data_IF_983151461237
#
_entry.id   IF_983151461237
#
_cell.length_a   1.000
_cell.length_b   1.000
_cell.length_c   1.000
_cell.angle_alpha   90.00
_cell.angle_beta   90.00
_cell.angle_gamma   90.00
#
_symmetry.space_group_name_H-M   'P 1'
#
loop_
_entity.id
_entity.type
_entity.pdbx_description
1 polymer ?
#
# COMPACT_ATOMS: atom_id res chain seq x y z
N UNK A 1 -24.85 -27.38 5.43
CA UNK A 1 -23.95 -27.01 4.47
C UNK A 1 -24.02 -25.69 4.98
N UNK A 2 -23.08 -25.33 6.05
CA UNK A 2 -22.66 -23.80 6.35
C UNK A 2 -21.71 -23.28 5.72
N UNK A 3 -21.83 -22.51 5.03
CA UNK A 3 -20.49 -21.09 4.59
C UNK A 3 -19.61 -20.49 5.73
N UNK A 4 -18.19 -21.11 5.75
CA UNK A 4 -17.72 -20.78 7.15
C UNK A 4 -16.83 -19.19 6.58
N UNK A 5 -16.75 -18.63 7.70
CA UNK A 5 -15.70 -16.79 7.92
C UNK A 5 -14.28 -17.63 7.67
N UNK A 6 -13.75 -16.82 6.85
CA UNK A 6 -12.29 -16.50 6.34
C UNK A 6 -11.37 -17.34 7.85
N UNK A 7 -10.49 -18.72 7.37
CA UNK A 7 -10.28 -19.08 8.60
C UNK A 7 -10.83 -20.36 8.95
N UNK A 8 -12.14 -20.51 9.21
CA UNK A 8 -12.67 -21.73 9.82
C UNK A 8 -13.16 -22.75 8.68
N UNK A 9 -13.09 -23.90 9.34
CA UNK A 9 -13.66 -25.25 8.30
C UNK A 9 -14.59 -26.33 9.25
N UNK A 10 -15.07 -27.08 8.57
CA UNK A 10 -16.15 -28.33 9.38
C UNK A 10 -17.21 -28.02 8.83
N UNK A 11 -18.28 -28.94 8.77
CA UNK A 11 -19.62 -28.86 8.62
C UNK A 11 -20.10 -28.09 9.38
N UNK A 12 -20.07 -27.65 10.74
CA UNK A 12 -20.20 -26.17 11.43
C UNK A 12 -19.51 -25.21 11.62
N UNK A 13 -18.61 -25.49 11.01
CA UNK A 13 -17.56 -23.94 11.13
C UNK A 13 -17.03 -24.12 12.57
N UNK A 14 -16.88 -24.98 13.17
CA UNK A 14 -16.30 -24.95 14.37
C UNK A 14 -14.73 -24.81 14.28
N UNK A 15 -14.09 -25.08 13.61
CA UNK A 15 -12.84 -25.71 13.17
C UNK A 15 -12.08 -24.20 13.03
N UNK A 16 -11.32 -23.57 13.94
CA UNK A 16 -10.31 -22.41 13.62
C UNK A 16 -8.92 -22.81 13.06
N UNK A 17 -8.72 -21.34 12.69
CA UNK A 17 -6.61 -21.88 11.68
C UNK A 17 -6.04 -22.87 12.57
N UNK A 18 -6.41 -22.87 13.78
CA UNK A 18 -5.66 -23.25 15.27
C UNK A 18 -5.62 -23.67 15.98
N UNK A 19 -5.39 -25.11 16.46
CA UNK A 19 -6.33 -25.71 17.48
C UNK A 19 -5.16 -25.78 18.69
N UNK A 20 -3.85 -25.96 18.19
CA UNK A 20 -2.72 -25.66 18.83
C UNK A 20 -1.62 -24.56 18.58
N UNK A 21 -0.43 -23.74 19.34
CA UNK A 21 0.08 -23.46 18.65
C UNK A 21 1.25 -24.07 17.98
N UNK A 22 1.03 -25.08 17.48
CA UNK A 22 2.25 -25.73 16.47
C UNK A 22 1.38 -25.50 14.75
N UNK A 23 0.26 -25.30 15.05
CA UNK A 23 -0.32 -24.90 13.69
C UNK A 23 -0.46 -23.76 12.95
N UNK A 24 0.04 -22.57 13.95
CA UNK A 24 1.09 -21.26 13.38
C UNK A 24 2.36 -21.58 12.67
N UNK A 25 2.66 -20.94 11.68
CA UNK A 25 4.26 -21.03 11.13
C UNK A 25 4.83 -19.58 11.52
N UNK A 26 6.19 -19.72 10.72
CA UNK A 26 6.78 -19.05 11.31
C UNK A 26 7.22 -18.02 13.06
N UNK A 27 6.80 -18.67 13.51
CA UNK A 27 6.28 -17.90 15.05
C UNK A 27 5.39 -16.96 15.57
N UNK A 28 3.86 -17.59 14.10
CA UNK A 28 3.20 -17.45 15.12
C UNK A 28 2.33 -17.92 16.52
N UNK A 29 1.48 -17.33 17.00
CA UNK A 29 0.61 -17.69 17.99
C UNK A 29 -0.82 -17.83 17.94
N UNK A 30 -0.91 -19.10 18.70
CA UNK A 30 -2.12 -19.46 18.53
C UNK A 30 -3.28 -18.32 19.91
N UNK A 31 -4.27 -17.64 19.04
CA UNK A 31 -5.10 -17.27 20.02
C UNK A 31 -6.09 -17.84 20.45
N UNK A 32 -6.07 -18.94 21.49
CA UNK A 32 -7.07 -20.09 22.14
C UNK A 32 -8.75 -19.41 21.94
N UNK A 33 -8.83 -18.14 22.08
CA UNK A 33 -9.93 -17.59 22.12
C UNK A 33 -11.15 -17.59 20.87
N UNK A 34 -10.03 -17.00 19.54
CA UNK A 34 -10.93 -16.44 18.49
C UNK A 34 -9.87 -17.86 17.52
N UNK A 35 -9.44 -18.87 18.00
CA UNK A 35 -8.99 -20.68 17.58
C UNK A 35 -8.01 -19.61 15.95
N UNK A 36 -7.29 -18.60 16.02
CA UNK A 36 -6.91 -17.80 14.70
C UNK A 36 -5.19 -17.44 15.14
N UNK A 37 -4.73 -17.62 14.51
CA UNK A 37 -3.06 -17.58 14.28
C UNK A 37 -3.15 -15.81 14.35
N UNK A 38 -2.08 -15.36 15.38
CA UNK A 38 -1.23 -14.33 15.58
C UNK A 38 -0.55 -14.31 14.78
N UNK A 39 0.07 -13.32 13.56
CA UNK A 39 1.56 -13.47 13.20
C UNK A 39 2.62 -12.92 13.67
N UNK A 40 3.54 -13.49 13.69
CA UNK A 40 5.07 -12.83 13.95
C UNK A 40 4.79 -11.40 13.00
N UNK A 41 5.91 -10.40 13.36
CA UNK A 41 6.03 -9.47 12.17
C UNK A 41 6.74 -9.81 11.13
N UNK A 42 6.38 -9.77 9.60
CA UNK A 42 6.61 -10.05 8.56
C UNK A 42 5.92 -11.19 7.87
N UNK A 43 5.00 -11.51 8.66
CA UNK A 43 4.14 -13.31 8.08
C UNK A 43 2.45 -12.71 8.39
N UNK A 44 1.99 -13.38 7.47
CA UNK A 44 0.09 -13.15 6.89
C UNK A 44 -0.29 -14.68 6.84
N UNK A 45 -1.71 -14.09 6.87
CA UNK A 45 -2.25 -15.48 6.00
C UNK A 45 -3.16 -15.96 7.73
N UNK A 46 -4.06 -17.40 7.25
CA UNK A 46 -4.65 -17.81 8.34
C UNK A 46 -3.53 -18.59 9.43
N UNK A 47 -2.55 -18.89 8.62
CA UNK A 47 -1.76 -19.88 9.38
C UNK A 47 -0.15 -19.41 9.52
N UNK A 48 -0.02 -17.94 9.11
CA UNK A 48 0.78 -17.29 8.77
C UNK A 48 2.19 -17.69 7.92
N UNK A 49 1.74 -18.90 7.10
CA UNK A 49 2.59 -19.42 6.43
C UNK A 49 3.30 -18.57 5.19
N UNK A 50 2.67 -17.47 5.14
CA UNK A 50 2.55 -16.00 3.73
C UNK A 50 3.49 -14.78 4.75
N UNK A 51 5.19 -15.17 3.67
CA UNK A 51 5.49 -13.89 3.76
C UNK A 51 4.84 -12.40 3.46
N UNK A 52 4.72 -11.77 4.53
CA UNK A 52 3.87 -10.42 4.17
C UNK A 52 4.33 -9.43 2.49
N UNK A 53 5.59 -10.03 2.47
CA UNK A 53 6.56 -8.87 0.98
C UNK A 53 5.96 -9.90 -0.14
N UNK A 54 5.86 -11.15 0.30
CA UNK A 54 5.01 -12.36 -1.15
C UNK A 54 3.69 -11.52 -1.55
N UNK A 55 3.47 -10.59 -1.14
CA UNK A 55 1.79 -10.23 -1.11
C UNK A 55 1.11 -9.18 -2.23
N UNK A 56 2.32 -8.33 -1.98
CA UNK A 56 1.98 -6.72 -1.74
C UNK A 56 3.12 -5.96 -2.20
N UNK A 57 4.53 -6.53 -2.10
CA UNK A 57 5.76 -5.72 -2.27
C UNK A 57 6.60 -6.79 -3.38
N UNK A 58 6.21 -6.75 -4.31
CA UNK A 58 7.16 -7.02 -5.70
C UNK A 58 8.41 -5.45 -5.78
N UNK A 59 9.25 -5.18 -4.79
CA UNK A 59 10.37 -4.24 -4.64
C UNK A 59 10.94 -4.29 -6.32
N UNK A 60 10.36 -3.19 -7.15
CA UNK A 60 11.29 -3.12 -8.41
C UNK A 60 12.34 -2.63 -8.28
N UNK A 61 13.30 -2.70 -8.91
CA UNK A 61 14.77 -2.25 -9.59
C UNK A 61 15.96 -2.11 -8.18
N UNK A 62 15.86 -3.37 -7.76
CA UNK A 62 16.44 -4.15 -6.79
C UNK A 62 16.20 -3.70 -5.17
N UNK A 63 15.17 -3.01 -4.99
CA UNK A 63 14.53 -3.06 -3.53
C UNK A 63 14.10 -4.06 -2.57
N UNK A 64 14.54 -3.91 -1.55
CA UNK A 64 14.50 -4.92 -0.45
C UNK A 64 13.00 -4.45 0.57
N UNK A 65 12.01 -5.81 0.56
CA UNK A 65 10.86 -5.38 1.49
C UNK A 65 11.67 -5.77 3.13
N UNK A 66 10.86 -4.57 3.56
CA UNK A 66 11.46 -4.28 4.94
C UNK A 66 10.39 -5.55 5.91
N UNK A 67 10.44 -6.55 6.09
CA UNK A 67 9.44 -7.79 6.99
C UNK A 67 8.99 -6.63 8.49
N UNK A 68 9.45 -5.44 9.04
CA UNK A 68 8.88 -4.98 9.94
C UNK A 68 7.53 -4.20 9.97
N UNK A 69 8.22 -2.97 8.64
CA UNK A 69 7.43 -1.76 7.89
C UNK A 69 6.21 -2.63 7.12
N UNK A 70 6.84 -3.61 6.23
CA UNK A 70 6.30 -4.25 4.87
C UNK A 70 6.28 -3.13 3.97
N UNK A 71 7.55 -2.41 4.28
CA UNK A 71 7.38 -1.18 2.98
C UNK A 71 9.01 -1.91 2.06
N UNK A 72 8.78 -1.49 0.51
CA UNK A 72 9.79 -1.32 0.16
C UNK A 72 10.71 -0.51 0.79
N UNK A 73 12.20 -0.86 0.99
CA UNK A 73 13.49 0.17 0.95
C UNK A 73 14.46 0.17 -0.42
N UNK A 74 14.45 1.23 -0.64
CA UNK A 74 14.14 1.20 -2.06
C UNK A 74 16.15 2.00 -2.94
N UNK A 75 16.47 1.70 -3.78
CA UNK A 75 17.82 1.25 -4.20
C UNK A 75 18.08 2.70 -4.30
N UNK A 76 19.01 3.41 -4.32
CA UNK A 76 19.86 4.73 -4.74
C UNK A 76 19.00 4.80 -6.45
N UNK A 77 18.62 5.89 -6.15
CA UNK A 77 18.28 6.95 -7.51
C UNK A 77 16.05 6.43 -7.69
N UNK A 78 15.93 5.24 -6.74
CA UNK A 78 14.15 4.78 -6.97
C UNK A 78 13.60 4.92 -5.87
N UNK A 79 12.54 5.70 -6.35
CA UNK A 79 11.58 6.19 -5.11
C UNK A 79 9.99 5.33 -5.29
N UNK A 80 9.28 5.44 -4.42
CA UNK A 80 7.83 5.02 -4.46
C UNK A 80 7.83 3.89 -3.45
N UNK A 81 6.13 3.60 -3.71
CA UNK A 81 5.85 2.17 -2.45
C UNK A 81 6.44 0.94 -2.61
N UNK A 82 6.75 0.48 -4.65
CA UNK A 82 7.39 -0.23 -4.94
C UNK A 82 8.73 -0.31 -5.73
N UNK A 83 9.23 0.79 -5.31
CA UNK A 83 10.28 1.07 -5.84
C UNK A 83 10.55 1.27 -7.58
N UNK A 84 9.07 1.34 -7.85
CA UNK A 84 9.07 1.89 -9.58
C UNK A 84 9.35 3.21 -10.07
N UNK A 85 9.68 4.09 -9.63
CA UNK A 85 10.11 5.36 -9.73
C UNK A 85 11.40 5.59 -10.05
N UNK A 86 11.62 5.82 -11.04
CA UNK A 86 13.39 6.25 -11.48
C UNK A 86 13.33 7.87 -11.15
N UNK A 87 14.88 8.21 -11.95
CA UNK A 87 15.32 9.78 -11.53
C UNK A 87 14.50 10.21 -13.14
N UNK A 88 14.09 9.42 -14.20
CA UNK A 88 13.62 9.60 -15.67
C UNK A 88 12.16 8.82 -16.17
N UNK A 89 11.32 9.38 -16.79
CA UNK A 89 10.31 8.75 -17.74
C UNK A 89 10.64 9.30 -19.12
N UNK A 90 11.10 10.75 -19.54
CA UNK A 90 11.27 10.77 -20.69
C UNK A 90 12.62 11.55 -20.50
N UNK A 91 13.15 11.86 -22.31
CA UNK A 91 14.51 12.00 -21.92
C UNK A 91 14.77 13.62 -21.33
N UNK A 92 13.48 14.77 -21.64
CA UNK A 92 13.61 16.15 -20.72
C UNK A 92 13.53 15.98 -19.44
N UNK A 93 13.84 15.23 -18.64
CA UNK A 93 13.54 14.64 -17.17
C UNK A 93 15.23 14.84 -16.65
N UNK A 94 16.04 14.09 -17.96
CA UNK A 94 17.41 14.17 -18.08
C UNK A 94 17.98 15.75 -18.50
N UNK A 95 19.02 15.99 -17.62
CA UNK A 95 19.34 17.56 -17.60
C UNK A 95 20.88 17.50 -18.64
N UNK A 96 21.09 18.28 -19.17
CA UNK A 96 22.04 18.83 -20.19
C UNK A 96 22.53 17.73 -21.57
N UNK A 97 21.00 17.44 -21.70
CA UNK A 97 21.16 16.24 -23.07
C UNK A 97 21.69 15.37 -22.67
N UNK A 98 21.09 14.64 -21.56
CA UNK A 98 21.41 13.16 -20.76
C UNK A 98 20.24 12.40 -21.66
N UNK A 99 20.08 11.57 -21.84
CA UNK A 99 18.68 10.14 -22.12
C UNK A 99 18.58 9.69 -21.28
N UNK A 100 16.97 9.42 -20.98
CA UNK A 100 16.59 8.58 -20.41
C UNK A 100 16.94 7.44 -20.85
N UNK A 101 17.19 6.20 -19.69
CA UNK A 101 17.43 4.45 -20.39
C UNK A 101 16.06 4.20 -19.47
N UNK A 102 15.01 3.59 -20.83
CA UNK A 102 13.73 3.29 -20.07
C UNK A 102 13.63 1.97 -19.50
N UNK A 103 14.56 1.33 -19.40
CA UNK A 103 14.78 -0.02 -18.47
C UNK A 103 15.15 0.05 -17.26
N UNK A 104 16.60 1.35 -16.95
CA UNK A 104 16.65 1.10 -15.48
C UNK A 104 15.53 2.80 -15.10
N UNK A 105 15.25 3.72 -16.11
CA UNK A 105 14.66 4.57 -14.97
C UNK A 105 15.80 5.94 -14.74
N UNK A 106 17.04 5.76 -15.07
CA UNK A 106 17.90 6.45 -14.62
C UNK A 106 18.90 7.11 -16.30
N UNK A 107 19.11 8.53 -15.64
CA UNK A 107 19.66 9.23 -16.84
C UNK A 107 20.75 8.76 -17.29
N UNK A 108 21.10 8.54 -18.20
CA UNK A 108 22.83 8.33 -19.38
C UNK A 108 23.21 9.84 -19.45
N UNK A 109 24.22 10.27 -18.44
CA UNK A 109 24.60 11.46 -18.85
C UNK A 109 25.52 11.77 -20.16
N UNK A 110 25.54 12.81 -20.60
CA UNK A 110 26.64 13.58 -21.67
C UNK A 110 27.65 13.60 -21.17
N UNK A 111 28.84 13.43 -22.21
CA UNK A 111 30.22 13.93 -21.48
C UNK A 111 30.31 15.16 -21.08
N UNK A 112 30.83 15.29 -19.88
CA UNK A 112 30.77 16.70 -18.53
C UNK A 112 30.09 16.93 -17.65
N UNK A 113 29.33 15.35 -17.50
CA UNK A 113 28.20 15.66 -16.81
C UNK A 113 27.73 14.25 -15.69
N UNK A 114 27.28 14.43 -14.78
CA UNK A 114 27.27 13.22 -13.70
C UNK A 114 25.78 13.37 -12.64
N UNK A 115 25.46 12.92 -11.66
CA UNK A 115 24.38 12.90 -11.03
C UNK A 115 23.19 12.30 -11.79
N UNK A 116 22.34 11.95 -10.58
CA UNK A 116 20.75 10.95 -10.84
C UNK A 116 20.08 11.19 -12.09
N UNK A 117 19.84 13.05 -12.17
CA UNK A 117 19.31 13.88 -13.48
C UNK A 117 20.35 14.19 -14.10
N UNK A 118 21.56 14.02 -14.11
CA UNK A 118 23.21 14.64 -15.04
C UNK A 118 23.13 15.86 -14.54
N UNK A 119 22.60 16.60 -13.83
CA UNK A 119 22.47 18.14 -12.84
C UNK A 119 23.76 18.95 -12.68
N UNK A 120 25.00 17.69 -12.94
CA UNK A 120 26.29 18.10 -12.04
C UNK A 120 27.37 18.12 -12.83
N UNK A 121 27.80 19.55 -13.36
CA UNK A 121 29.16 19.40 -14.30
C UNK A 121 30.40 18.87 -13.62
N UNK A 122 31.02 17.90 -14.54
CA UNK A 122 32.21 17.45 -13.97
C UNK A 122 33.48 18.70 -14.20
N UNK A 123 33.81 19.23 -12.98
CA UNK A 123 35.20 20.16 -12.97
C UNK A 123 35.85 19.54 -12.93
N UNK A 124 36.97 19.60 -13.86
CA UNK A 124 37.99 19.05 -14.33
C UNK A 124 39.57 19.38 -13.53
N UNK A 125 39.01 18.66 -11.94
CA UNK A 125 40.12 19.28 -10.89
C UNK A 125 41.00 18.20 -10.64
N UNK A 126 41.15 16.80 -11.71
CA UNK A 126 42.06 16.02 -11.96
C UNK A 126 43.16 15.64 -13.21
N UNK A 127 42.97 16.95 -13.97
CA UNK A 127 44.08 17.34 -15.06
C UNK A 127 44.96 18.07 -14.03
N UNK A 128 45.85 18.31 -14.08
CA UNK A 128 47.66 19.02 -13.75
C UNK A 128 48.38 18.15 -14.24
N UNK A 129 47.79 18.26 -15.37
CA UNK A 129 48.78 17.35 -16.60
C UNK A 129 48.72 18.25 -18.12
N UNK A 130 49.54 19.23 -18.08
CA UNK A 130 50.92 19.69 -19.00
C UNK A 130 49.55 19.77 -20.57
N UNK A 131 49.64 21.41 -21.11
CA UNK A 131 49.84 21.76 -22.40
C UNK A 131 49.01 21.32 -23.10
N UNK A 132 48.12 22.62 -23.63
CA UNK A 132 47.98 22.96 -25.10
C UNK A 132 47.00 23.78 -25.19
N UNK A 133 47.41 25.60 -25.63
CA UNK A 133 46.69 26.61 -25.60
C UNK A 133 45.51 26.94 -26.95
N UNK A 134 44.21 27.17 -26.63
CA UNK A 134 43.43 28.30 -27.53
C UNK A 134 42.62 28.24 -26.78
N UNK A 135 42.72 29.85 -26.68
CA UNK A 135 42.10 30.70 -25.59
C UNK A 135 41.18 31.21 -26.51
N UNK A 136 39.52 31.21 -27.04
CA UNK A 136 38.66 32.22 -27.06
C UNK A 136 37.69 32.37 -25.77
N UNK A 137 37.66 33.22 -24.85
CA UNK A 137 37.13 34.26 -23.79
C UNK A 137 36.49 35.30 -24.74
N UNK A 138 35.09 35.57 -24.79
CA UNK A 138 34.29 36.80 -25.52
C UNK A 138 34.57 37.77 -23.75
N UNK A 139 34.73 39.15 -24.55
CA UNK A 139 35.16 40.00 -23.12
C UNK A 139 33.87 40.60 -22.71
N UNK A 140 33.99 40.79 -21.80
CA UNK A 140 32.97 41.70 -20.87
C UNK A 140 32.56 43.03 -21.44
N UNK A 141 31.50 42.80 -21.56
CA UNK A 141 30.84 44.44 -21.93
C UNK A 141 29.62 44.95 -20.93
N UNK A 142 30.17 46.42 -20.03
CA UNK A 142 29.64 46.90 -19.24
C UNK A 142 28.62 47.39 -19.67
N UNK A 143 27.27 47.17 -20.10
CA UNK A 143 26.12 48.48 -20.18
C UNK A 143 25.52 48.84 -18.93
N UNK A 144 25.70 49.71 -18.23
CA UNK A 144 24.95 50.30 -16.80
C UNK A 144 23.96 50.75 -17.78
N UNK A 145 22.61 50.41 -17.43
CA UNK A 145 21.45 51.52 -17.63
C UNK A 145 20.14 50.87 -16.49
N UNK A 146 19.87 51.59 -15.94
CA UNK A 146 18.50 51.56 -15.29
C UNK A 146 17.16 51.20 -15.42
N UNK A 147 16.61 50.32 -14.42
CA UNK A 147 14.92 50.18 -14.08
C UNK A 147 13.84 50.82 -15.34
N UNK A 148 13.17 50.35 -15.91
CA UNK A 148 11.83 50.71 -16.16
C UNK A 148 10.88 49.25 -16.24
N UNK A 149 9.64 49.46 -14.78
CA UNK A 149 8.76 47.99 -14.72
C UNK A 149 7.68 48.64 -15.61
N UNK A 150 7.52 47.87 -16.65
CA UNK A 150 6.54 48.25 -17.32
C UNK A 150 5.64 46.87 -16.95
N UNK A 151 4.47 46.91 -16.35
CA UNK A 151 3.49 45.83 -16.07
C UNK A 151 2.83 45.72 -17.19
N UNK A 152 2.95 44.42 -18.04
CA UNK A 152 2.04 43.94 -19.22
C UNK A 152 1.44 42.65 -18.61
N UNK A 153 -0.13 42.94 -18.68
CA UNK A 153 -0.98 41.95 -18.34
C UNK A 153 -0.91 40.55 -19.04
N UNK A 154 -0.25 39.59 -17.82
CA UNK A 154 -0.34 38.23 -18.23
C UNK A 154 -1.36 37.97 -18.90
N UNK A 155 -2.25 37.60 -19.80
CA UNK A 155 -2.77 37.06 -20.08
C UNK A 155 -3.11 35.06 -20.04
N UNK A 156 -2.73 34.91 -18.98
CA UNK A 156 -2.99 33.43 -18.80
C UNK A 156 -4.37 33.42 -17.81
N UNK A 157 -5.08 33.09 -18.62
CA UNK A 157 -6.27 32.21 -17.82
C UNK A 157 -5.78 31.10 -17.59
N UNK A 158 -6.02 31.12 -16.11
CA UNK A 158 -5.31 29.30 -15.30
C UNK A 158 -6.07 28.56 -15.74
N UNK A 159 -5.23 27.37 -16.26
CA UNK A 159 -5.74 25.96 -16.82
C UNK A 159 -6.31 25.00 -15.50
N UNK A 160 -6.61 25.89 -14.42
CA UNK A 160 -7.08 25.17 -13.10
C UNK A 160 -8.40 25.31 -12.43
N UNK A 161 -9.09 25.80 -13.28
CA UNK A 161 -10.52 26.18 -13.15
C UNK A 161 -11.30 24.63 -14.46
N UNK A 162 -10.80 24.39 -15.02
CA UNK A 162 -11.44 22.84 -15.69
C UNK A 162 -11.60 21.66 -15.01
N UNK A 163 -10.48 21.52 -13.90
CA UNK A 163 -10.28 20.24 -12.95
C UNK A 163 -10.93 20.29 -12.10
N UNK A 164 -11.54 21.57 -11.46
CA UNK A 164 -12.76 21.88 -10.54
C UNK A 164 -13.84 20.62 -10.42
N UNK A 165 -14.90 20.95 -11.99
CA UNK A 165 -15.76 20.42 -12.60
C UNK A 165 -15.77 18.86 -13.04
N UNK A 166 -14.55 18.55 -13.12
CA UNK A 166 -14.34 17.34 -13.61
C UNK A 166 -14.20 16.66 -12.06
N UNK A 167 -13.64 17.01 -11.07
CA UNK A 167 -13.64 16.30 -9.64
C UNK A 167 -15.54 16.50 -8.91
N UNK A 168 -16.13 17.44 -9.55
CA UNK A 168 -17.97 17.94 -9.23
C UNK A 168 -18.23 16.17 -10.08
N UNK A 169 -18.06 16.28 -10.90
CA UNK A 169 -18.68 14.68 -11.91
C UNK A 169 -18.54 13.41 -11.54
N UNK A 170 -17.79 13.61 -11.07
CA UNK A 170 -16.86 11.96 -10.65
C UNK A 170 -17.41 11.76 -9.31
N UNK A 171 -17.10 12.45 -8.58
CA UNK A 171 -17.92 12.53 -6.66
C UNK A 171 -18.99 12.80 -6.83
N UNK A 172 -19.68 13.09 -7.36
CA UNK A 172 -21.18 13.32 -7.79
C UNK A 172 -21.60 11.81 -8.13
N UNK A 173 -21.20 11.35 -9.26
CA UNK A 173 -21.70 9.98 -9.45
C UNK A 173 -21.18 9.16 -8.19
N UNK A 174 -20.22 8.88 -7.88
CA UNK A 174 -19.83 7.80 -6.75
C UNK A 174 -20.05 8.29 -5.88
N UNK A 175 -20.87 9.24 -4.93
CA UNK A 175 -22.02 9.35 -4.07
C UNK A 175 -23.28 9.17 -4.36
N UNK A 176 -23.54 9.13 -5.10
CA UNK A 176 -25.24 8.66 -5.91
C UNK A 176 -24.91 7.38 -5.97
N UNK A 177 -23.98 6.51 -6.09
CA UNK A 177 -23.65 5.03 -6.64
C UNK A 177 -23.38 4.43 -4.71
N UNK A 178 -22.72 5.31 -4.14
CA UNK A 178 -22.73 4.86 -2.90
C UNK A 178 -23.76 4.92 -2.05
N UNK A 179 -24.59 5.85 -2.38
CA UNK A 179 -26.12 5.97 -1.82
C UNK A 179 -26.56 4.95 -2.33
N UNK A 180 -27.08 4.57 -3.29
CA UNK A 180 -27.74 3.54 -3.86
C UNK A 180 -27.25 2.20 -3.77
N UNK A 181 -25.82 1.82 -3.49
CA UNK A 181 -25.03 0.79 -2.99
C UNK A 181 -25.73 0.51 -1.01
N UNK A 182 -25.66 1.91 -0.62
CA UNK A 182 -26.30 1.85 1.32
C UNK A 182 -27.91 1.76 0.98
N UNK A 183 -28.17 1.99 0.20
CA UNK A 183 -30.13 1.74 0.32
C UNK A 183 -30.38 0.17 0.04
N UNK A 184 -29.26 -0.03 -1.15
CA UNK A 184 -29.52 -1.95 -2.03
C UNK A 184 -29.58 -2.95 -0.44
N UNK A 185 -28.24 -2.32 0.36
CA UNK A 185 -27.63 -2.93 1.78
C UNK A 185 -28.73 -2.46 2.81
N UNK A 186 -29.29 -1.40 3.11
CA UNK A 186 -30.73 -1.26 3.90
C UNK A 186 -31.72 -1.96 3.65
N UNK A 187 -32.13 -2.17 2.17
CA UNK A 187 -33.10 -3.26 2.05
C UNK A 187 -32.97 -5.06 1.94
N UNK A 188 -31.83 -5.11 1.49
CA UNK A 188 -31.70 -6.57 1.85
C UNK A 188 -31.48 -6.82 3.46
N UNK A 189 -30.90 -5.98 3.97
CA UNK A 189 -31.18 -5.78 5.86
C UNK A 189 -32.55 -6.25 6.46
N UNK A 190 -33.37 -5.30 5.67
CA UNK A 190 -34.55 -5.23 5.97
C UNK A 190 -35.10 -6.46 5.50
N UNK A 191 -35.06 -7.11 4.69
CA UNK A 191 -35.82 -8.18 3.56
C UNK A 191 -35.23 -9.23 4.52
N UNK A 192 -34.23 -9.68 4.80
CA UNK A 192 -33.31 -10.53 5.61
C UNK A 192 -33.64 -10.21 7.04
N UNK A 193 -33.98 -9.56 7.75
CA UNK A 193 -34.27 -9.34 9.11
C UNK A 193 -35.78 -9.02 9.32
N UNK A 194 -36.02 -9.13 8.79
CA UNK A 194 -37.91 -9.51 8.69
C UNK A 194 -37.94 -10.88 8.79
N UNK A 195 -37.14 -11.58 7.93
CA UNK A 195 -36.83 -13.26 7.53
C UNK A 195 -36.75 -14.11 9.07
N UNK A 196 -36.18 -13.13 10.28
CA UNK A 196 -35.57 -13.33 11.31
C UNK A 196 -36.61 -12.70 12.47
N UNK A 197 -37.87 -13.59 12.77
CA UNK A 197 -38.57 -13.91 13.89
C UNK A 197 -38.48 -15.29 13.77
N UNK A 198 -37.81 -15.73 14.74
CA UNK A 198 -37.99 -17.24 15.48
C UNK A 198 -39.11 -17.69 16.13
N UNK A 199 -40.39 -18.70 15.80
CA UNK A 199 -41.53 -18.60 15.73
C UNK A 199 -41.20 -18.84 17.24
N UNK A 200 -42.55 -18.03 18.12
CA UNK A 200 -42.55 -18.22 19.21
C UNK A 200 -42.16 -19.87 19.94
N UNK A 201 -41.17 -20.18 20.97
CA UNK A 201 -40.96 -21.14 21.69
C UNK A 201 -42.56 -21.32 22.57
N UNK A 202 -43.17 -22.44 22.22
CA UNK A 202 -43.82 -23.25 22.65
C UNK A 202 -43.38 -24.00 23.97
N UNK A 203 -43.40 -22.74 25.07
CA UNK A 203 -42.86 -23.71 26.44
C UNK A 203 -43.78 -24.21 27.14
N UNK A 204 -44.03 -25.36 26.95
CA UNK A 204 -44.73 -26.95 27.33
C UNK A 204 -44.73 -26.81 28.92
N UNK A 205 -45.61 -26.51 29.40
CA UNK A 205 -45.49 -26.69 31.02
C UNK A 205 -46.05 -28.02 31.71
N UNK A 206 -45.48 -28.59 31.48
CA UNK A 206 -46.38 -30.44 32.13
C UNK A 206 -44.66 -31.27 31.45
N UNK A 207 -43.87 -31.78 31.84
CA UNK A 207 -42.86 -33.30 32.97
C UNK A 207 -41.98 -32.22 33.99
N UNK A 208 -42.77 -32.14 35.62
CA UNK A 208 -41.83 -32.30 36.38
C UNK A 208 -41.58 -33.89 36.66
N UNK A 209 -40.68 -34.56 36.86
CA UNK A 209 -40.45 -35.27 38.01
C UNK A 209 -38.64 -35.93 38.07
N UNK A 210 -38.05 -35.40 39.17
CA UNK A 210 -37.20 -36.03 40.00
C UNK A 210 -36.56 -37.43 39.33
N UNK A 211 -35.12 -37.31 39.51
CA UNK A 211 -34.17 -38.53 39.91
C UNK A 211 -33.33 -37.22 40.60
N UNK A 212 -33.28 -37.25 41.87
CA UNK A 212 -32.30 -38.00 42.79
C UNK A 212 -31.66 -39.02 42.81
N UNK A 213 -30.21 -39.19 42.22
CA UNK A 213 -29.70 -40.06 42.58
C UNK A 213 -29.14 -40.18 44.20
N UNK A 214 -29.48 -40.70 44.88
CA UNK A 214 -29.19 -41.05 46.29
C UNK A 214 -27.99 -42.29 45.83
N UNK A 215 -26.66 -41.45 46.02
CA UNK A 215 -25.67 -42.59 46.34
C UNK A 215 -25.19 -42.94 47.76
N UNK A 216 -25.64 -44.16 48.03
CA UNK A 216 -25.16 -44.73 49.70
C UNK A 216 -23.83 -44.86 49.66
N UNK A 217 -23.18 -44.89 50.72
CA UNK A 217 -21.84 -44.53 51.50
C UNK A 217 -21.54 -46.46 51.17
N UNK A 218 -19.99 -46.66 50.59
CA UNK A 218 -19.31 -47.68 51.61
C UNK A 218 -17.85 -46.93 51.98
N UNK A 219 -17.85 -47.14 52.99
CA UNK A 219 -15.77 -47.29 53.92
C UNK A 219 -15.57 -48.41 53.88
N UNK A 220 -14.36 -48.19 54.03
CA UNK A 220 -13.66 -49.74 54.41
C UNK A 220 -12.75 -50.45 53.48
N UNK A 221 -11.91 -50.61 53.18
CA UNK A 221 -10.58 -51.61 53.16
C UNK A 221 -8.95 -51.11 52.87
#
# INVERSE_FOLDING_TARGET
>A
MCLCATGYTGTTCGTGACAVDSDCEYGGTCDLTTLMCMCATGYIGTTCGIGACAVDSDCEYGGTCDLTTLMCMCATGYTGTTCGTGACAVDSDCEYGGTCDMTTLMCMCATGYTGTTCGTGISDTTTKGTIGPTSQAPTSGISDRTTEATIEPSSQAPLSVLSTLAIIGIYGGSVLLIVLIVLIVLVVVLICGLKKRPPPRKVNPSTDQAEVHDNPTYVDA
#
